data_IF_370805128308
#
_entry.id   IF_370805128308
#
_cell.length_a   1.000
_cell.length_b   1.000
_cell.length_c   1.000
_cell.angle_alpha   90.00
_cell.angle_beta   90.00
_cell.angle_gamma   90.00
#
_symmetry.space_group_name_H-M   'P 1'
#
loop_
_entity.id
_entity.type
_entity.pdbx_description
1 polymer ?
#
# COMPACT_ATOMS: atom_id res chain seq x y z
N UNK A 1 -72.66 -29.07 -33.42
CA UNK A 1 -71.19 -29.74 -33.42
C UNK A 1 -70.22 -29.28 -33.49
N UNK A 2 -69.04 -28.40 -32.36
CA UNK A 2 -68.12 -27.44 -32.41
C UNK A 2 -66.71 -28.56 -31.61
N UNK A 3 -65.98 -28.97 -32.28
CA UNK A 3 -64.49 -29.45 -31.79
C UNK A 3 -64.01 -28.75 -31.03
N UNK A 4 -63.80 -28.63 -30.14
CA UNK A 4 -62.28 -27.89 -29.57
C UNK A 4 -60.88 -28.53 -29.86
N UNK A 5 -60.12 -27.50 -30.44
CA UNK A 5 -58.74 -28.43 -30.97
C UNK A 5 -57.86 -28.03 -29.32
N UNK A 6 -57.00 -29.13 -28.99
CA UNK A 6 -56.12 -29.28 -27.49
C UNK A 6 -54.84 -28.66 -28.48
N UNK A 7 -54.45 -27.75 -28.04
CA UNK A 7 -52.95 -26.99 -27.98
C UNK A 7 -52.28 -28.01 -27.40
N UNK A 8 -51.28 -28.71 -27.52
CA UNK A 8 -50.20 -29.29 -26.80
C UNK A 8 -49.08 -28.17 -26.26
N UNK A 9 -48.68 -27.77 -24.93
CA UNK A 9 -47.64 -26.98 -25.20
C UNK A 9 -46.43 -27.81 -24.56
N UNK A 10 -45.62 -28.19 -25.55
CA UNK A 10 -44.06 -28.41 -24.94
C UNK A 10 -43.78 -27.63 -24.17
N UNK A 11 -43.26 -27.55 -22.57
CA UNK A 11 -42.60 -26.93 -22.16
C UNK A 11 -40.98 -27.76 -21.78
N UNK A 12 -40.15 -27.26 -22.96
CA UNK A 12 -38.27 -27.49 -22.46
C UNK A 12 -37.87 -27.19 -21.43
N UNK A 13 -37.89 -28.37 -20.39
CA UNK A 13 -37.47 -28.13 -18.93
C UNK A 13 -35.65 -27.63 -19.31
N UNK A 14 -35.06 -26.42 -19.25
CA UNK A 14 -33.73 -25.92 -18.99
C UNK A 14 -33.40 -26.75 -17.89
N UNK A 15 -32.56 -27.25 -17.66
CA UNK A 15 -31.99 -27.61 -16.74
C UNK A 15 -30.62 -26.70 -16.30
N UNK A 16 -31.00 -26.01 -15.04
CA UNK A 16 -29.30 -25.07 -14.74
C UNK A 16 -28.21 -25.59 -14.48
N UNK A 17 -27.54 -25.15 -15.61
CA UNK A 17 -25.97 -25.83 -15.38
C UNK A 17 -25.80 -25.31 -14.66
N UNK A 18 -25.33 -25.50 -13.53
CA UNK A 18 -24.45 -25.09 -12.47
C UNK A 18 -23.61 -24.47 -12.86
N UNK A 19 -22.95 -23.14 -12.86
CA UNK A 19 -22.23 -22.48 -13.03
C UNK A 19 -21.43 -22.64 -12.08
N UNK A 20 -20.37 -23.41 -11.85
CA UNK A 20 -19.08 -23.31 -10.81
C UNK A 20 -18.99 -21.98 -10.01
N UNK A 21 -19.25 -22.41 -9.13
CA UNK A 21 -18.66 -21.19 -7.82
C UNK A 21 -16.91 -20.66 -8.40
N UNK A 22 -16.32 -19.62 -8.62
CA UNK A 22 -15.20 -19.01 -8.77
C UNK A 22 -14.27 -19.52 -7.47
N UNK A 23 -13.58 -20.44 -7.33
CA UNK A 23 -12.62 -21.46 -6.49
C UNK A 23 -11.65 -20.09 -6.43
N UNK A 24 -11.89 -19.31 -5.35
CA UNK A 24 -10.88 -18.36 -5.27
C UNK A 24 -9.35 -18.77 -5.04
N UNK A 25 -8.87 -17.64 -6.30
CA UNK A 25 -7.36 -18.30 -5.89
C UNK A 25 -6.37 -18.38 -4.63
N UNK A 26 -6.37 -18.27 -4.02
CA UNK A 26 -5.95 -18.48 -3.08
C UNK A 26 -5.66 -19.95 -2.49
N UNK A 27 -5.52 -20.95 -2.99
CA UNK A 27 -5.30 -22.15 -2.62
C UNK A 27 -3.87 -22.48 -2.75
N UNK A 28 -3.33 -21.76 -2.61
CA UNK A 28 -1.63 -21.77 -2.62
C UNK A 28 -1.47 -21.65 -1.27
N UNK A 29 -0.78 -22.16 -0.12
CA UNK A 29 -0.52 -22.31 1.19
C UNK A 29 0.93 -21.26 0.97
N UNK A 30 0.45 -20.28 1.82
CA UNK A 30 1.44 -18.78 2.11
C UNK A 30 2.47 -19.86 2.51
N UNK A 31 3.84 -19.39 2.54
CA UNK A 31 4.94 -19.96 2.78
C UNK A 31 6.15 -18.88 3.14
N UNK A 32 6.02 -17.65 3.16
CA UNK A 32 6.53 -16.66 3.31
C UNK A 32 6.11 -15.26 2.77
N UNK A 33 7.07 -13.59 2.98
CA UNK A 33 7.00 -12.90 2.34
C UNK A 33 7.88 -12.10 1.89
N UNK A 34 7.45 -11.32 1.29
CA UNK A 34 8.33 -9.95 0.55
C UNK A 34 8.57 -8.73 0.59
N UNK A 35 9.40 -8.25 0.74
CA UNK A 35 9.36 -7.02 1.67
C UNK A 35 10.06 -6.14 0.55
N UNK A 36 9.47 -5.19 0.06
CA UNK A 36 9.59 -4.23 -1.09
C UNK A 36 10.18 -2.62 -0.14
N UNK A 37 11.33 -2.21 -0.59
CA UNK A 37 11.52 -0.79 0.56
C UNK A 37 12.78 0.30 -0.08
N UNK A 38 12.71 1.34 0.36
CA UNK A 38 14.02 1.98 -0.01
C UNK A 38 14.93 2.52 0.85
N UNK A 39 15.91 2.67 1.06
CA UNK A 39 16.93 2.76 2.45
C UNK A 39 17.17 4.31 2.21
N UNK A 40 17.11 4.90 1.85
CA UNK A 40 17.52 6.81 2.00
C UNK A 40 17.67 7.66 1.02
N UNK A 41 18.25 8.93 1.58
CA UNK A 41 18.52 9.95 0.39
C UNK A 41 19.65 9.63 -0.50
N UNK A 42 20.67 8.93 -0.33
CA UNK A 42 22.02 8.88 -0.41
C UNK A 42 22.62 7.70 -0.98
N UNK A 43 24.05 7.50 -1.79
CA UNK A 43 24.37 6.19 -2.23
C UNK A 43 23.56 5.41 -2.92
N UNK A 44 22.61 6.20 -4.02
CA UNK A 44 21.23 5.37 -4.81
C UNK A 44 20.46 4.61 -3.65
N UNK A 45 20.45 5.45 -2.67
CA UNK A 45 19.37 4.43 -1.75
C UNK A 45 17.57 5.13 -1.86
N UNK A 46 17.46 6.34 -3.14
CA UNK A 46 15.89 6.17 -3.69
C UNK A 46 16.20 5.57 -4.67
N UNK A 47 16.08 4.11 -4.47
CA UNK A 47 15.93 3.01 -5.51
C UNK A 47 15.20 1.99 -4.98
N UNK A 48 14.63 0.95 -5.53
CA UNK A 48 13.65 -0.20 -4.68
C UNK A 48 14.58 -1.29 -4.71
N UNK A 49 14.97 -1.82 -3.29
CA UNK A 49 15.11 -2.85 -2.71
C UNK A 49 14.44 -3.77 -2.37
N UNK A 50 14.64 -5.43 -2.06
CA UNK A 50 13.70 -6.36 -1.83
C UNK A 50 14.51 -7.08 -0.65
N UNK A 51 13.69 -7.52 -0.03
CA UNK A 51 14.23 -8.52 0.79
C UNK A 51 12.91 -10.12 0.82
N UNK A 52 13.47 -11.02 1.56
CA UNK A 52 12.40 -12.20 1.79
C UNK A 52 12.49 -12.39 3.06
N UNK A 53 11.33 -12.95 3.31
CA UNK A 53 11.36 -13.55 4.76
C UNK A 53 12.01 -14.84 5.33
N UNK A 54 12.54 -15.46 6.64
CA UNK A 54 13.28 -16.41 6.04
C UNK A 54 12.29 -17.89 6.90
N UNK A 55 11.35 -18.33 5.89
CA UNK A 55 10.49 -18.95 5.71
C UNK A 55 9.36 -18.09 6.39
N UNK A 56 8.30 -18.90 6.80
CA UNK A 56 7.25 -18.23 7.32
C UNK A 56 7.00 -17.50 8.64
N UNK A 57 8.05 -16.64 8.53
CA UNK A 57 8.20 -15.77 10.04
C UNK A 57 8.71 -14.03 9.15
N UNK A 58 7.39 -13.09 9.51
CA UNK A 58 6.94 -11.95 9.55
C UNK A 58 8.27 -11.17 10.11
N UNK A 59 8.87 -11.21 11.19
CA UNK A 59 10.27 -10.82 11.78
C UNK A 59 11.10 -10.88 11.35
N UNK A 60 11.34 -12.26 10.50
CA UNK A 60 13.14 -12.43 10.14
C UNK A 60 13.29 -12.51 8.70
N UNK A 61 14.61 -11.51 8.51
CA UNK A 61 14.17 -10.63 7.34
C UNK A 61 15.58 -11.42 6.32
N UNK A 62 16.13 -11.32 5.37
CA UNK A 62 17.05 -11.30 4.46
C UNK A 62 17.25 -10.56 3.24
N UNK A 63 18.23 -9.61 3.34
CA UNK A 63 18.52 -8.82 2.26
C UNK A 63 18.79 -9.60 0.82
N UNK A 64 17.81 -9.40 -0.26
CA UNK A 64 18.35 -9.63 -1.47
C UNK A 64 19.14 -8.93 -2.37
N UNK A 65 20.02 -9.70 -3.69
CA UNK A 65 21.04 -9.11 -4.29
C UNK A 65 22.34 -8.40 -3.82
N UNK A 66 22.47 -8.77 -2.72
CA UNK A 66 23.74 -8.29 -2.03
C UNK A 66 23.76 -7.05 -1.38
N UNK A 67 21.97 -6.58 -1.10
CA UNK A 67 22.08 -5.19 -0.65
C UNK A 67 22.11 -3.95 -1.89
N UNK A 68 21.59 -4.29 -3.07
CA UNK A 68 21.76 -3.91 -4.04
C UNK A 68 20.21 -3.71 -4.59
N UNK A 69 19.76 -2.27 -5.30
CA UNK A 69 18.86 -1.92 -5.76
C UNK A 69 18.00 -3.16 -6.93
N UNK A 70 16.82 -3.64 -7.21
CA UNK A 70 16.21 -4.60 -7.65
C UNK A 70 15.54 -3.16 -8.61
N UNK A 71 15.04 -2.18 -8.61
CA UNK A 71 14.36 -1.23 -9.95
C UNK A 71 14.92 0.05 -9.48
N UNK A 72 16.04 0.81 -10.37
CA UNK A 72 16.07 2.05 -10.55
C UNK A 72 15.07 2.60 -11.26
N UNK A 73 15.13 4.24 -11.49
CA UNK A 73 13.88 5.08 -12.53
C UNK A 73 15.18 5.43 -13.12
N UNK A 74 14.33 5.82 -14.92
CA UNK A 74 15.40 6.31 -15.38
C UNK A 74 14.29 7.42 -16.36
N UNK A 75 13.01 7.42 -15.44
CA UNK A 75 11.82 8.46 -15.76
C UNK A 75 12.16 9.85 -14.56
N UNK A 76 11.41 10.43 -15.00
CA UNK A 76 10.94 11.76 -13.78
C UNK A 76 11.87 12.38 -13.00
N UNK A 77 12.03 12.10 -12.23
CA UNK A 77 12.90 12.74 -11.02
C UNK A 77 14.07 12.02 -11.05
N UNK A 78 14.09 10.31 -11.53
CA UNK A 78 15.07 9.51 -11.37
C UNK A 78 15.49 8.65 -9.82
N UNK A 79 14.30 9.22 -8.83
CA UNK A 79 14.27 8.49 -7.81
C UNK A 79 13.21 7.77 -7.52
N UNK A 80 13.22 6.84 -6.80
CA UNK A 80 12.18 5.59 -6.05
C UNK A 80 12.14 5.85 -4.97
N UNK A 81 10.93 6.10 -4.08
CA UNK A 81 10.59 6.41 -2.68
C UNK A 81 9.06 5.66 -2.68
N UNK A 82 8.51 4.96 -1.10
CA UNK A 82 7.98 4.36 -0.35
C UNK A 82 7.01 2.82 -1.27
N UNK A 83 7.29 2.38 -2.07
CA UNK A 83 6.91 1.52 -3.00
C UNK A 83 5.87 0.61 -1.91
N UNK A 84 5.01 0.48 -2.79
CA UNK A 84 3.71 -0.63 -2.76
C UNK A 84 3.84 -1.40 -3.70
N UNK A 85 4.00 -3.04 -3.23
CA UNK A 85 4.03 -3.87 -3.28
C UNK A 85 2.54 -4.88 -3.51
N UNK A 86 1.96 -5.33 -4.43
CA UNK A 86 0.69 -6.00 -4.25
C UNK A 86 0.54 -7.10 -5.32
N UNK A 87 -0.32 -7.96 -4.73
CA UNK A 87 -1.15 -9.38 -5.74
C UNK A 87 -1.90 -8.31 -6.32
N UNK A 88 -2.18 -8.81 -7.31
CA UNK A 88 -3.07 -8.81 -8.62
C UNK A 88 -4.52 -9.54 -7.65
N UNK A 89 -5.32 -8.75 -7.65
CA UNK A 89 -7.29 -9.25 -7.48
C UNK A 89 -7.09 -11.01 -7.92
N UNK A 90 -6.97 -11.29 -9.31
CA UNK A 90 -6.68 -12.64 -10.00
C UNK A 90 -5.59 -13.18 -9.52
N UNK A 91 -4.44 -13.11 -8.91
CA UNK A 91 -3.26 -13.69 -8.03
C UNK A 91 -2.36 -13.95 -9.05
N UNK A 92 -2.60 -13.96 -10.42
CA UNK A 92 -1.59 -14.11 -11.67
C UNK A 92 -0.24 -13.14 -11.68
N UNK A 93 -0.47 -12.15 -11.28
CA UNK A 93 1.24 -11.17 -10.87
C UNK A 93 1.15 -10.14 -9.85
N UNK A 94 1.63 -9.27 -9.28
CA UNK A 94 2.12 -8.67 -8.72
C UNK A 94 2.25 -7.47 -9.47
N UNK A 95 2.06 -5.97 -8.77
CA UNK A 95 2.26 -4.47 -9.12
C UNK A 95 3.27 -3.98 -8.00
N UNK A 96 3.90 -3.05 -8.48
CA UNK A 96 5.06 -2.68 -7.73
C UNK A 96 4.45 -0.78 -8.00
N UNK A 97 4.15 -0.01 -6.91
CA UNK A 97 4.13 1.13 -7.43
C UNK A 97 4.85 2.14 -6.53
N UNK A 98 5.66 3.23 -6.85
CA UNK A 98 6.68 4.13 -5.84
C UNK A 98 6.28 4.90 -6.45
N UNK A 99 6.41 5.61 -5.70
CA UNK A 99 6.91 7.93 -5.04
C UNK A 99 7.79 7.96 -5.95
N UNK A 100 7.55 8.95 -7.43
CA UNK A 100 8.48 9.61 -7.94
C UNK A 100 9.67 10.58 -7.19
N UNK A 101 10.24 10.40 -6.84
CA UNK A 101 10.98 11.66 -5.81
C UNK A 101 12.57 11.17 -5.93
N UNK A 102 13.40 12.37 -6.32
CA UNK A 102 14.79 11.97 -6.13
C UNK A 102 15.30 13.35 -5.19
N UNK A 103 14.80 13.39 -3.40
CA UNK A 103 15.22 14.23 -2.62
C UNK A 103 16.02 14.97 -2.61
N UNK A 104 17.34 14.60 -3.13
CA UNK A 104 18.77 15.38 -3.13
C UNK A 104 18.89 16.42 -4.16
N UNK A 105 18.41 15.87 -5.11
CA UNK A 105 18.31 17.06 -6.50
C UNK A 105 17.16 18.21 -6.39
N UNK A 106 16.21 18.07 -5.55
CA UNK A 106 14.99 19.07 -5.72
C UNK A 106 14.98 19.38 -4.38
N UNK A 107 15.36 19.19 -3.52
CA UNK A 107 15.26 19.80 -1.98
C UNK A 107 13.92 19.53 -1.61
N UNK A 108 13.45 19.62 -0.03
CA UNK A 108 11.87 19.37 0.61
C UNK A 108 11.33 19.93 0.29
N UNK A 109 11.45 21.33 0.31
CA UNK A 109 10.64 22.63 0.09
C UNK A 109 9.91 22.63 -1.32
N UNK A 110 11.23 22.61 -2.84
CA UNK A 110 10.15 22.47 -3.72
C UNK A 110 9.94 21.74 -3.93
N UNK A 111 10.22 20.08 -3.97
CA UNK A 111 9.21 19.29 -3.55
C UNK A 111 8.06 18.81 -2.95
N UNK A 112 7.32 19.71 -2.10
CA UNK A 112 6.52 19.43 -1.36
C UNK A 112 5.57 20.26 -2.34
N UNK A 113 5.97 21.19 -2.63
CA UNK A 113 5.15 22.54 -3.59
C UNK A 113 5.59 22.13 -5.48
N UNK A 114 6.48 21.67 -5.85
CA UNK A 114 6.55 21.39 -7.32
C UNK A 114 7.28 19.94 -7.36
N UNK A 115 6.59 19.06 -6.65
CA UNK A 115 7.49 17.86 -6.61
C UNK A 115 6.46 16.77 -8.03
N UNK A 116 6.88 15.56 -8.07
CA UNK A 116 6.46 14.60 -9.15
C UNK A 116 5.19 14.38 -9.01
N UNK A 117 4.25 14.85 -10.04
CA UNK A 117 2.44 14.39 -9.94
C UNK A 117 2.49 13.32 -10.84
N UNK A 118 3.26 11.95 -10.69
CA UNK A 118 2.98 10.72 -11.73
C UNK A 118 3.76 9.80 -10.63
N UNK A 119 3.15 8.63 -10.69
CA UNK A 119 3.64 7.53 -9.88
C UNK A 119 4.04 6.93 -11.06
N UNK A 120 5.32 5.63 -10.34
CA UNK A 120 5.92 4.92 -10.92
C UNK A 120 5.52 3.72 -11.24
N UNK A 121 5.09 2.79 -12.06
CA UNK A 121 5.04 1.42 -12.03
C UNK A 121 5.59 0.05 -12.75
N UNK A 122 5.36 -0.79 -11.80
CA UNK A 122 5.55 -2.31 -12.91
C UNK A 122 4.69 -3.25 -12.60
N UNK A 123 4.55 -4.20 -13.26
CA UNK A 123 4.42 -5.26 -12.83
C UNK A 123 5.56 -6.70 -13.04
N UNK A 124 4.81 -7.63 -12.54
CA UNK A 124 5.70 -8.78 -12.36
C UNK A 124 4.69 -9.89 -12.33
N UNK A 125 5.11 -11.31 -12.89
CA UNK A 125 4.44 -12.56 -12.64
C UNK A 125 5.05 -13.63 -11.71
N UNK A 126 6.55 -13.12 -11.19
CA UNK A 126 7.27 -13.89 -10.71
C UNK A 126 8.43 -13.05 -9.61
N UNK A 127 8.24 -11.51 -9.03
CA UNK A 127 8.63 -10.90 -8.44
C UNK A 127 10.40 -10.42 -8.93
N UNK A 128 10.49 -11.05 -9.59
CA UNK A 128 11.89 -10.94 -10.72
C UNK A 128 12.21 -10.57 -12.01
N UNK A 129 11.35 -10.94 -12.94
CA UNK A 129 11.09 -9.95 -14.04
C UNK A 129 10.23 -9.12 -14.00
N UNK A 130 10.33 -8.02 -14.01
CA UNK A 130 9.69 -6.72 -14.19
C UNK A 130 9.38 -6.39 -15.89
N UNK A 131 8.22 -5.78 -15.86
CA UNK A 131 7.54 -4.61 -17.20
C UNK A 131 8.71 -3.68 -17.01
N UNK A 132 8.52 -3.39 -18.01
CA UNK A 132 9.31 -1.52 -18.18
C UNK A 132 8.89 -1.01 -17.67
N UNK A 133 9.40 0.20 -17.13
CA UNK A 133 8.72 1.11 -16.24
C UNK A 133 7.44 2.16 -16.62
N UNK A 134 6.56 2.47 -16.04
CA UNK A 134 5.46 3.50 -16.18
C UNK A 134 5.82 4.63 -15.63
N UNK A 135 5.51 5.60 -16.24
CA UNK A 135 5.96 7.07 -15.44
C UNK A 135 4.29 7.47 -15.73
N UNK A 136 3.38 7.23 -15.12
CA UNK A 136 1.40 7.60 -15.06
C UNK A 136 1.25 9.26 -14.31
N UNK A 137 0.99 9.70 -15.00
CA UNK A 137 0.59 11.14 -14.79
C UNK A 137 -1.33 10.57 -13.81
N UNK A 138 -0.94 11.30 -12.66
CA UNK A 138 -2.36 10.24 -11.76
C UNK A 138 -2.96 12.22 -11.17
N UNK A 139 -1.95 12.93 -10.27
CA UNK A 139 -1.96 14.00 -9.88
C UNK A 139 -2.74 15.29 -10.95
N UNK A 140 -3.85 15.93 -10.25
CA UNK A 140 -4.18 17.38 -10.86
C UNK A 140 -3.13 18.34 -11.12
N UNK A 141 -3.06 19.29 -12.26
CA UNK A 141 -1.83 20.25 -12.55
C UNK A 141 -1.65 21.10 -11.20
N UNK A 142 -2.89 21.03 -10.14
CA UNK A 142 -3.28 21.68 -9.47
C UNK A 142 -2.00 21.42 -7.86
N UNK A 143 -1.72 20.40 -7.76
CA UNK A 143 -1.39 19.67 -7.01
C UNK A 143 0.32 20.01 -6.58
N UNK A 144 0.85 19.77 -5.40
CA UNK A 144 2.22 20.05 -5.38
C UNK A 144 3.10 19.03 -5.43
N UNK A 145 2.26 17.74 -5.45
CA UNK A 145 3.26 16.83 -5.43
C UNK A 145 2.37 15.12 -5.40
N UNK A 146 2.79 13.96 -5.29
CA UNK A 146 1.99 12.66 -5.58
C UNK A 146 3.20 11.59 -4.86
N UNK A 147 2.77 11.42 -3.65
CA UNK A 147 3.42 10.90 -2.38
C UNK A 147 3.39 9.57 -1.71
N UNK A 148 3.80 8.67 -1.85
CA UNK A 148 3.87 7.19 -1.27
C UNK A 148 1.99 6.56 -1.60
N UNK A 149 2.25 6.46 -2.68
CA UNK A 149 1.23 5.63 -3.35
C UNK A 149 1.04 3.81 -2.72
N UNK A 150 -0.55 3.92 -2.82
CA UNK A 150 -0.98 2.62 -2.65
C UNK A 150 -1.86 1.97 -2.71
N UNK A 151 -2.37 0.63 -2.73
CA UNK A 151 -3.84 0.61 -3.46
C UNK A 151 -4.31 -0.94 -2.94
N UNK A 152 -5.57 -0.69 -3.19
CA UNK A 152 -6.52 -1.67 -2.58
C UNK A 152 -8.16 -2.20 -3.32
N UNK A 153 -8.18 -3.63 -3.78
CA UNK A 153 -9.34 -3.64 -4.62
C UNK A 153 -10.53 -3.82 -4.00
N UNK A 154 -11.16 -2.83 -4.43
CA UNK A 154 -12.37 -2.27 -3.74
C UNK A 154 -13.42 -3.20 -4.43
N UNK A 155 -14.18 -4.38 -3.96
CA UNK A 155 -15.05 -5.52 -4.79
C UNK A 155 -16.53 -5.11 -4.97
N UNK A 156 -16.54 -3.93 -4.33
CA UNK A 156 -18.04 -3.09 -4.61
C UNK A 156 -18.34 -2.15 -5.75
N UNK A 157 -17.10 -1.92 -6.53
CA UNK A 157 -16.82 -1.37 -7.66
C UNK A 157 -15.55 -1.93 -8.65
N UNK A 158 -15.37 -3.17 -8.17
CA UNK A 158 -14.64 -4.11 -8.89
C UNK A 158 -13.43 -3.15 -9.78
N UNK A 159 -12.83 -2.55 -9.42
CA UNK A 159 -11.96 -1.76 -9.10
C UNK A 159 -10.79 -1.53 -8.05
N UNK A 160 -9.30 -0.92 -8.68
CA UNK A 160 -8.11 -0.86 -7.30
C UNK A 160 -8.54 0.64 -7.28
N UNK A 161 -8.78 1.21 -5.49
CA UNK A 161 -8.73 2.21 -5.15
C UNK A 161 -6.83 2.41 -5.30
N UNK A 162 -6.44 3.59 -5.54
CA UNK A 162 -5.12 4.20 -5.40
C UNK A 162 -4.60 5.26 -4.97
N UNK A 163 -4.08 5.79 -3.67
CA UNK A 163 -4.58 6.25 -3.19
C UNK A 163 -2.53 7.04 -2.78
N UNK A 164 -2.80 8.39 -2.83
CA UNK A 164 -1.54 8.99 -2.31
C UNK A 164 -1.83 10.34 -1.38
N UNK A 165 -0.72 10.78 -1.08
CA UNK A 165 -0.58 12.63 -0.58
C UNK A 165 -0.32 13.25 -1.50
N UNK A 166 -1.18 14.22 -1.61
CA UNK A 166 -0.89 15.80 -2.17
C UNK A 166 -1.10 16.71 -1.34
N UNK A 167 -0.65 17.59 -1.76
CA UNK A 167 -0.88 19.47 -1.38
C UNK A 167 -1.52 19.95 -2.60
N UNK A 168 -2.47 20.42 -2.30
CA UNK A 168 -3.45 20.77 -3.42
C UNK A 168 -3.71 22.49 -3.29
N UNK A 169 -3.56 22.97 -4.59
CA UNK A 169 -3.16 24.87 -4.49
C UNK A 169 -4.52 25.32 -5.46
N UNK A 170 -4.76 26.23 -4.93
CA UNK A 170 -6.40 27.01 -6.17
C UNK A 170 -5.47 26.98 -6.98
N UNK A 171 -6.77 27.32 -8.27
CA UNK A 171 -6.00 27.58 -9.71
C UNK A 171 -5.71 28.71 -10.14
N UNK A 172 -5.65 29.94 -9.38
CA UNK A 172 -5.16 31.74 -9.19
C UNK A 172 -4.06 31.40 -8.61
N UNK A 173 -3.45 30.02 -8.12
CA UNK A 173 -1.95 30.56 -7.68
C UNK A 173 -1.17 28.98 -7.99
N UNK A 174 -1.31 29.81 -9.40
CA UNK A 174 -0.01 28.82 -10.22
C UNK A 174 1.22 28.70 -10.19
N UNK A 175 1.75 29.45 -8.73
CA UNK A 175 3.20 29.65 -8.43
C UNK A 175 3.43 28.86 -6.72
N UNK A 176 2.03 28.53 -6.52
CA UNK A 176 1.91 27.55 -5.12
C UNK A 176 2.31 28.61 -4.03
N UNK A 177 2.15 29.90 -3.53
CA UNK A 177 2.67 30.84 -2.97
C UNK A 177 1.68 30.42 -1.33
N UNK A 178 0.49 30.17 -1.73
CA UNK A 178 0.05 30.14 -0.60
C UNK A 178 0.21 28.53 0.00
N UNK A 179 0.57 28.99 1.79
CA UNK A 179 0.43 27.39 2.17
C UNK A 179 -0.56 26.53 2.05
N UNK A 180 -0.12 25.11 2.05
CA UNK A 180 -1.37 23.99 2.24
C UNK A 180 -0.48 22.88 3.10
N UNK A 181 -1.66 22.10 3.34
CA UNK A 181 -1.62 21.11 3.65
C UNK A 181 -1.35 19.88 2.88
N UNK A 182 -0.92 18.67 3.13
CA UNK A 182 -0.97 17.59 2.27
C UNK A 182 -2.46 16.45 2.56
N UNK A 183 -3.33 16.22 2.00
CA UNK A 183 -4.20 15.82 1.87
C UNK A 183 -4.17 14.04 0.97
N UNK A 184 -4.73 13.20 1.83
CA UNK A 184 -4.97 11.79 0.72
C UNK A 184 -6.35 12.06 -0.57
N UNK A 185 -5.64 11.79 -1.32
CA UNK A 185 -6.11 11.76 -2.57
C UNK A 185 -6.41 9.96 -2.85
N UNK A 186 -7.47 9.78 -3.87
CA UNK A 186 -7.41 8.56 -4.72
C UNK A 186 -8.33 8.47 -6.27
N UNK A 187 -7.65 7.75 -6.81
CA UNK A 187 -8.30 7.70 -7.89
C UNK A 187 -8.64 6.30 -8.34
N UNK A 188 -9.64 5.91 -9.36
CA UNK A 188 -9.59 4.35 -9.49
C UNK A 188 -8.94 3.82 -10.55
N UNK A 189 -8.67 2.18 -10.75
CA UNK A 189 -8.27 1.84 -12.00
C UNK A 189 -8.19 0.47 -12.17
N UNK A 190 -8.44 -0.47 -13.44
CA UNK A 190 -8.87 -1.18 -13.69
C UNK A 190 -7.59 -2.32 -13.60
N UNK A 191 -6.47 -1.63 -13.98
CA UNK A 191 -5.13 -2.16 -15.24
C UNK A 191 -3.99 -1.18 -14.71
N UNK A 192 -3.77 -0.38 -13.54
CA UNK A 192 -2.99 0.70 -13.60
C UNK A 192 -2.42 1.30 -14.82
N UNK A 193 -2.56 1.09 -15.61
CA UNK A 193 -2.46 2.37 -16.90
C UNK A 193 -3.84 3.08 -17.21
N UNK A 194 -4.91 2.93 -17.06
CA UNK A 194 -6.13 4.30 -17.32
C UNK A 194 -6.27 4.45 -15.63
N UNK A 195 -6.37 5.97 -15.15
CA UNK A 195 -6.80 6.33 -14.24
C UNK A 195 -8.32 6.98 -14.05
N UNK A 196 -8.67 6.89 -13.30
CA UNK A 196 -10.34 8.23 -12.74
C UNK A 196 -9.57 9.29 -13.25
N UNK A 197 -10.72 10.23 -12.99
CA UNK A 197 -10.09 11.36 -12.43
C UNK A 197 -9.61 11.47 -10.56
N UNK A 198 -8.96 11.56 -10.19
CA UNK A 198 -8.56 11.51 -9.00
C UNK A 198 -9.32 12.70 -7.48
N UNK A 199 -9.54 12.20 -6.63
CA UNK A 199 -10.74 12.86 -5.58
C UNK A 199 -10.11 13.06 -4.35
N UNK A 200 -10.37 13.91 -3.31
CA UNK A 200 -9.73 13.91 -1.92
C UNK A 200 -11.10 12.58 -1.21
N UNK A 201 -9.75 12.43 -0.36
CA UNK A 201 -9.95 11.10 0.24
C UNK A 201 -10.34 11.22 1.53
N UNK A 202 -9.20 12.00 2.31
CA UNK A 202 -9.17 12.85 3.28
C UNK A 202 -8.16 14.17 3.47
N UNK A 203 -9.16 14.60 4.33
CA UNK A 203 -9.79 16.37 4.35
C UNK A 203 -9.82 16.75 6.15
N UNK A 204 -8.75 16.51 7.08
CA UNK A 204 -9.19 16.79 8.36
C UNK A 204 -8.20 17.61 8.94
N UNK A 205 -6.64 17.44 8.20
CA UNK A 205 -5.74 17.96 8.76
C UNK A 205 -4.59 17.78 7.58
N UNK A 206 -2.85 17.87 7.36
CA UNK A 206 -1.99 17.19 7.16
C UNK A 206 -1.70 15.78 7.51
N UNK A 207 -1.96 15.07 6.54
CA UNK A 207 -1.58 13.66 6.39
C UNK A 207 -1.40 12.78 5.46
N UNK A 208 0.38 12.29 5.71
CA UNK A 208 0.93 11.74 4.64
C UNK A 208 0.95 10.03 5.03
N UNK A 209 1.33 9.23 4.06
CA UNK A 209 1.35 7.27 3.96
C UNK A 209 -0.06 6.90 4.15
N UNK A 210 -0.32 6.81 3.73
CA UNK A 210 -1.53 6.01 4.54
C UNK A 210 -1.13 4.49 3.73
N UNK A 211 -1.88 4.03 4.58
CA UNK A 211 -1.87 2.54 4.50
C UNK A 211 -3.17 1.70 4.62
N UNK A 212 -3.56 0.57 4.14
CA UNK A 212 -4.80 0.01 4.48
C UNK A 212 -4.78 -1.81 4.46
N UNK A 213 -5.93 -1.75 5.58
CA UNK A 213 -5.93 -3.68 5.50
C UNK A 213 -7.40 -3.80 6.01
N UNK A 214 -7.82 -4.93 5.34
CA UNK A 214 -9.62 -5.29 5.39
C UNK A 214 -8.97 -6.44 6.66
N UNK A 215 -9.93 -6.64 7.31
CA UNK A 215 -10.04 -7.89 8.28
C UNK A 215 -12.03 -7.75 8.06
N UNK A 216 -12.45 -9.38 8.13
CA UNK A 216 -13.59 -9.29 7.69
C UNK A 216 -14.25 -8.49 7.13
N UNK A 217 -15.36 -7.43 7.34
CA UNK A 217 -16.13 -6.64 6.43
C UNK A 217 -15.59 -4.96 6.86
N UNK A 218 -14.36 -5.33 8.24
CA UNK A 218 -13.91 -4.11 8.30
C UNK A 218 -13.13 -3.66 7.43
N UNK A 219 -12.86 -1.99 6.91
CA UNK A 219 -11.09 -1.86 6.33
C UNK A 219 -10.90 -1.15 7.62
N UNK A 220 -9.38 -1.20 7.87
CA UNK A 220 -8.50 -0.39 8.81
C UNK A 220 -8.09 0.32 7.65
N UNK A 221 -7.57 1.74 8.10
CA UNK A 221 -6.30 2.38 7.84
C UNK A 221 -5.52 3.21 8.62
N UNK A 222 -4.65 3.38 8.49
CA UNK A 222 -3.12 3.89 9.37
C UNK A 222 -2.62 4.93 8.42
N UNK A 223 -2.14 6.42 9.11
CA UNK A 223 -2.08 7.29 8.25
C UNK A 223 -0.99 8.30 9.35
N UNK A 224 -0.17 8.75 8.84
CA UNK A 224 0.66 9.55 9.61
C UNK A 224 0.00 11.12 9.85
N UNK A 225 -0.26 11.45 11.10
CA UNK A 225 -1.12 12.86 11.54
C UNK A 225 -0.67 13.64 12.19
N UNK A 226 -0.58 14.93 11.59
CA UNK A 226 0.15 15.89 12.06
C UNK A 226 -1.63 17.27 12.55
N UNK A 227 -2.33 16.18 12.66
CA UNK A 227 -3.28 17.38 14.20
C UNK A 227 -2.50 17.35 15.62
N UNK A 228 -1.39 17.33 15.68
CA UNK A 228 -0.70 17.10 16.92
C UNK A 228 -0.18 18.53 17.09
N UNK A 229 0.28 19.01 15.48
CA UNK A 229 1.19 20.47 15.82
C UNK A 229 0.50 21.22 16.25
N UNK A 230 -0.76 21.38 16.64
CA UNK A 230 -2.23 22.13 17.10
C UNK A 230 -1.95 22.04 18.72
N UNK A 231 -1.50 21.27 19.02
CA UNK A 231 -1.02 20.86 20.72
C UNK A 231 -2.25 20.22 21.19
N UNK A 232 -3.10 19.66 20.62
CA UNK A 232 -4.29 19.02 21.19
C UNK A 232 -4.20 17.45 21.03
N UNK A 233 -3.10 17.01 20.21
CA UNK A 233 -2.94 15.49 19.83
C UNK A 233 -1.68 15.24 19.65
N UNK A 234 -0.81 13.83 19.73
CA UNK A 234 0.31 13.40 18.65
C UNK A 234 0.46 13.31 17.57
N UNK A 235 1.58 14.00 17.03
CA UNK A 235 2.40 13.90 16.02
C UNK A 235 2.59 12.53 15.46
N UNK A 236 1.29 11.39 14.82
CA UNK A 236 1.91 10.14 14.91
C UNK A 236 0.86 9.50 14.10
N UNK A 237 0.76 8.26 14.16
CA UNK A 237 -0.23 7.27 13.06
C UNK A 237 -1.25 7.24 14.11
N UNK A 238 -2.63 7.35 13.33
CA UNK A 238 -3.33 7.02 13.76
C UNK A 238 -4.32 5.92 12.75
N UNK A 239 -5.21 5.36 13.59
CA UNK A 239 -5.99 4.24 12.85
C UNK A 239 -7.45 4.89 13.04
N UNK A 240 -7.71 4.49 11.95
CA UNK A 240 -9.52 4.37 11.42
C UNK A 240 -9.94 3.32 11.25
N UNK A 241 -11.16 3.14 11.27
CA UNK A 241 -11.76 2.22 10.73
C UNK A 241 -13.18 2.46 10.26
N UNK A 242 -13.63 1.72 8.63
CA UNK A 242 -14.86 1.98 7.87
C UNK A 242 -15.44 0.70 7.42
N UNK A 243 -16.64 0.48 7.09
CA UNK A 243 -17.30 -0.85 6.42
C UNK A 243 -16.87 -0.75 5.21
N UNK A 244 -16.19 0.85 4.44
CA UNK A 244 -17.04 1.18 3.22
C UNK A 244 -15.28 1.64 3.03
N UNK A 245 -14.58 1.01 2.10
CA UNK A 245 -12.91 2.38 1.73
C UNK A 245 -12.91 3.33 1.20
N UNK A 246 -14.16 3.66 0.47
CA UNK A 246 -13.82 4.74 0.04
C UNK A 246 -15.28 5.65 0.57
N UNK A 247 -15.37 5.69 1.95
CA UNK A 247 -16.00 6.49 2.26
C UNK A 247 -15.39 7.73 2.64
N UNK A 248 -15.55 9.22 2.68
CA UNK A 248 -14.96 10.07 3.29
C UNK A 248 -14.57 10.16 3.81
N UNK A 249 -13.89 11.22 5.12
CA UNK A 249 -13.19 11.52 6.29
C UNK A 249 -14.02 11.09 7.15
N UNK A 250 -15.52 11.57 7.13
CA UNK A 250 -16.46 11.51 8.31
C UNK A 250 -17.12 10.43 8.28
N UNK A 251 -16.85 8.98 7.39
CA UNK A 251 -17.50 8.03 7.69
C UNK A 251 -16.29 6.80 8.20
N UNK A 252 -15.07 7.58 8.14
CA UNK A 252 -14.26 6.43 8.98
C UNK A 252 -13.97 6.65 10.61
N UNK A 253 -14.38 5.89 11.69
CA UNK A 253 -14.23 5.90 13.07
C UNK A 253 -12.88 5.79 13.62
N UNK A 254 -11.86 6.71 14.55
CA UNK A 254 -11.18 6.36 15.22
C UNK A 254 -11.16 5.40 16.14
N UNK A 255 -10.18 4.76 15.74
CA UNK A 255 -9.35 3.01 16.46
C UNK A 255 -9.30 3.60 17.73
N UNK A 256 -7.58 3.98 17.51
CA UNK A 256 -6.68 5.01 18.21
C UNK A 256 -5.96 5.91 17.61
N UNK A 257 -5.34 6.61 17.88
CA UNK A 257 -4.29 7.26 18.04
C UNK A 257 -2.62 7.29 18.65
N UNK A 258 -1.48 7.94 18.53
CA UNK A 258 -0.61 7.86 19.03
C UNK A 258 0.27 6.72 19.16
N UNK A 259 0.26 5.84 17.92
CA UNK A 259 0.47 4.79 17.80
C UNK A 259 1.98 4.29 18.44
N UNK A 260 2.89 4.65 17.33
CA UNK A 260 3.82 5.51 17.81
C UNK A 260 4.78 5.32 19.36
N UNK A 261 4.17 6.85 19.56
CA UNK A 261 4.15 7.39 21.08
C UNK A 261 4.04 5.96 22.45
N UNK A 262 2.76 5.57 21.75
CA UNK A 262 2.50 4.69 22.73
C UNK A 262 3.14 3.30 22.84
N UNK A 263 3.35 3.19 21.67
CA UNK A 263 4.65 1.73 21.93
C UNK A 263 5.90 2.42 22.06
N UNK A 264 6.14 3.25 22.95
CA UNK A 264 7.81 3.48 23.27
C UNK A 264 8.37 4.32 22.21
N UNK A 265 8.59 5.00 21.04
CA UNK A 265 9.14 5.39 19.53
C UNK A 265 9.14 6.96 19.83
N UNK A 266 9.97 7.26 19.12
CA UNK A 266 10.35 8.33 18.87
C UNK A 266 8.97 9.03 17.76
N UNK A 267 9.30 10.05 16.76
CA UNK A 267 8.59 10.48 15.89
C UNK A 267 8.36 9.56 14.45
N UNK A 268 7.61 8.73 14.51
CA UNK A 268 7.24 7.81 12.85
C UNK A 268 6.17 8.21 12.33
N UNK A 269 6.80 8.26 10.88
CA UNK A 269 6.11 7.78 9.61
C UNK A 269 5.61 6.70 8.80
N UNK A 270 5.88 6.28 7.58
CA UNK A 270 5.42 5.09 6.41
C UNK A 270 5.07 4.22 7.50
N UNK A 271 3.11 4.01 8.02
CA UNK A 271 2.96 2.98 8.40
C UNK A 271 3.13 1.85 7.09
N UNK A 272 3.10 0.52 7.34
CA UNK A 272 2.91 -0.35 6.18
C UNK A 272 2.30 -1.66 7.07
N UNK A 273 0.84 -1.80 7.03
CA UNK A 273 0.18 -2.80 7.90
C UNK A 273 0.17 -4.06 6.83
N UNK A 274 0.08 -4.88 7.52
CA UNK A 274 0.18 -6.99 6.85
C UNK A 274 -0.58 -7.61 8.26
N UNK A 275 -1.51 -8.88 7.76
CA UNK A 275 -1.75 -9.43 8.52
C UNK A 275 -0.73 -10.95 8.39
N UNK A 276 -0.13 -11.29 9.81
CA UNK A 276 0.27 -12.97 9.54
C UNK A 276 -0.30 -13.86 8.33
N UNK A 277 0.90 -14.72 7.82
CA UNK A 277 0.31 -15.93 6.76
C UNK A 277 0.22 -16.89 7.81
N UNK A 278 -1.50 -17.67 7.44
CA UNK A 278 -1.62 -18.95 8.24
C UNK A 278 -0.02 -19.15 8.57
N UNK A 279 -0.37 -19.87 9.83
CA UNK A 279 1.00 -21.21 10.61
C UNK A 279 2.38 -20.09 10.50
N UNK A 280 2.15 -18.88 10.43
CA UNK A 280 3.25 -18.12 10.59
C UNK A 280 3.84 -18.60 11.92
N UNK A 281 5.47 -18.23 11.95
CA UNK A 281 5.75 -18.51 13.62
C UNK A 281 5.49 -17.94 15.10
N UNK A 282 5.05 -16.82 14.84
CA UNK A 282 4.57 -15.79 16.03
C UNK A 282 2.72 -15.77 15.86
N UNK A 283 2.77 -16.86 15.13
CA UNK A 283 0.62 -16.78 15.37
C UNK A 283 0.19 -16.07 14.33
N UNK A 284 -1.20 -15.80 14.67
CA UNK A 284 -2.04 -14.89 13.69
C UNK A 284 -2.09 -13.54 14.47
N UNK A 285 -1.36 -12.82 14.02
CA UNK A 285 -1.06 -11.11 14.23
C UNK A 285 -1.02 -10.32 13.42
N UNK A 286 -1.20 -8.77 13.75
CA UNK A 286 -1.56 -7.87 12.77
C UNK A 286 0.69 -7.09 12.72
N UNK A 287 0.62 -7.00 11.58
CA UNK A 287 2.03 -6.14 11.81
C UNK A 287 2.23 -4.85 11.61
N UNK A 288 2.07 -3.86 12.13
CA UNK A 288 2.50 -2.29 11.52
C UNK A 288 3.73 -1.84 11.60
N UNK A 289 4.62 -1.93 10.75
CA UNK A 289 5.77 -1.60 10.57
C UNK A 289 5.63 0.56 10.08
N UNK A 290 6.55 1.00 11.11
CA UNK A 290 6.40 2.17 11.22
C UNK A 290 7.76 3.01 10.92
N UNK A 291 8.02 3.98 10.28
CA UNK A 291 9.65 4.47 10.21
C UNK A 291 10.42 5.48 10.99
N UNK A 292 10.61 5.23 11.79
CA UNK A 292 11.31 6.01 13.03
C UNK A 292 12.37 6.62 12.20
N UNK A 293 12.38 7.70 11.59
CA UNK A 293 12.95 8.65 10.49
C UNK A 293 14.41 8.76 11.17
N UNK A 294 14.06 9.73 11.90
CA UNK A 294 15.28 10.42 12.52
C UNK A 294 16.17 9.62 13.66
N UNK A 295 15.76 8.30 13.68
CA UNK A 295 15.97 7.40 14.81
C UNK A 295 16.51 6.04 14.31
N UNK A 296 15.61 4.99 14.54
CA UNK A 296 16.32 3.53 14.94
C UNK A 296 15.89 2.97 13.14
N UNK A 297 15.07 3.77 12.63
CA UNK A 297 14.64 3.16 10.91
C UNK A 297 13.41 2.33 11.53
N UNK A 298 12.84 1.84 10.17
CA UNK A 298 11.50 0.72 10.19
C UNK A 298 11.72 0.00 11.81
N UNK A 299 10.53 0.10 12.35
CA UNK A 299 10.40 -0.87 13.17
C UNK A 299 8.90 -1.51 13.25
N UNK A 300 8.84 -3.26 13.37
CA UNK A 300 7.32 -3.76 13.56
C UNK A 300 6.80 -3.21 14.90
N UNK A 301 5.75 -2.87 15.00
CA UNK A 301 4.47 -2.85 15.69
C UNK A 301 4.07 -4.27 15.53
N UNK A 302 2.89 -4.75 16.61
CA UNK A 302 2.59 -6.11 16.62
C UNK A 302 1.16 -5.95 16.89
N UNK A 303 -0.27 -6.43 16.91
CA UNK A 303 -1.34 -6.62 18.01
C UNK A 303 -1.86 -8.02 17.66
N UNK A 304 -2.92 -8.61 18.42
CA UNK A 304 -3.51 -9.61 17.89
C UNK A 304 -5.04 -9.15 18.10
N UNK A 305 -5.43 -8.42 17.91
CA UNK A 305 -7.04 -7.80 17.87
C UNK A 305 -6.31 -6.12 17.24
N UNK A 306 -7.15 -5.85 15.55
CA UNK A 306 -6.65 -5.19 15.10
C UNK A 306 -8.03 -3.95 15.51
N UNK A 307 -9.04 -4.23 15.95
CA UNK A 307 -10.39 -3.56 16.11
C UNK A 307 -9.91 -3.23 17.56
N UNK A 308 -9.66 -3.52 18.61
CA UNK A 308 -9.48 -3.19 20.09
C UNK A 308 -7.67 -2.99 20.28
N UNK A 309 -6.88 -2.52 19.71
CA UNK A 309 -5.17 -2.91 19.35
C UNK A 309 -4.63 -2.16 20.49
N UNK A 310 -3.69 -3.01 21.17
CA UNK A 310 -2.54 -2.78 21.81
C UNK A 310 -1.43 -2.41 21.16
N UNK A 311 -1.03 -1.93 20.29
CA UNK A 311 0.02 -2.05 19.61
C UNK A 311 1.33 -1.78 20.25
N UNK A 312 2.16 -2.79 20.10
CA UNK A 312 3.50 -2.83 20.92
C UNK A 312 5.29 -3.38 19.67
N UNK A 313 5.81 -3.19 20.29
CA UNK A 313 7.03 -2.88 19.43
C UNK A 313 7.51 -4.44 19.38
N UNK A 314 7.51 -5.33 18.19
CA UNK A 314 7.53 -6.74 18.65
C UNK A 314 8.76 -7.41 18.94
N UNK A 315 9.02 -8.33 19.50
CA UNK A 315 9.89 -8.58 20.21
C UNK A 315 10.95 -9.33 19.27
N UNK A 316 11.93 -9.52 19.48
CA UNK A 316 12.57 -10.59 18.64
C UNK A 316 12.85 -10.09 17.16
N UNK A 317 13.27 -9.19 16.03
CA UNK A 317 13.19 -9.16 14.91
C UNK A 317 14.32 -8.66 14.47
N UNK A 318 14.51 -8.89 13.06
CA UNK A 318 15.45 -8.75 12.25
C UNK A 318 15.55 -8.55 11.07
N UNK A 319 15.11 -7.14 10.32
CA UNK A 319 15.20 -6.46 9.01
C UNK A 319 15.96 -6.53 8.37
N UNK A 320 16.13 -5.71 6.96
CA UNK A 320 17.43 -5.21 6.63
C UNK A 320 17.92 -4.25 6.92
N UNK A 321 19.25 -3.89 7.00
CA UNK A 321 20.17 -3.17 7.19
C UNK A 321 20.13 -1.76 7.87
N UNK A 322 18.52 -1.11 6.75
CA UNK A 322 18.31 0.51 6.87
C UNK A 322 17.15 0.48 5.77
N UNK A 323 16.09 -0.28 6.21
CA UNK A 323 15.19 -0.27 5.34
C UNK A 323 14.16 1.08 5.89
N UNK A 324 13.62 2.08 4.84
CA UNK A 324 12.52 2.95 5.47
C UNK A 324 11.27 2.46 5.02
N UNK A 325 10.28 3.03 4.45
CA UNK A 325 8.88 2.91 4.37
C UNK A 325 8.95 1.97 3.40
N UNK A 326 7.98 0.83 3.13
CA UNK A 326 8.21 0.22 1.76
C UNK A 326 6.56 -0.48 2.12
N UNK A 327 6.71 -2.07 1.98
CA UNK A 327 5.51 -2.61 2.15
C UNK A 327 5.98 -4.07 1.94
N UNK A 328 4.73 -4.86 2.72
CA UNK A 328 4.78 -6.60 2.86
C UNK A 328 3.86 -7.19 2.02
N UNK A 329 3.99 -7.80 0.83
CA UNK A 329 3.65 -9.21 0.56
C UNK A 329 3.30 -10.65 0.42
N UNK A 330 2.34 -11.35 0.93
CA UNK A 330 2.43 -12.86 0.83
C UNK A 330 3.08 -13.48 -0.32
N UNK A 331 3.62 -14.34 0.20
CA UNK A 331 3.84 -15.32 -0.86
C UNK A 331 4.55 -16.73 -1.00
N UNK A 332 3.53 -17.64 -1.75
CA UNK A 332 3.81 -18.64 -2.02
C UNK A 332 5.14 -19.45 -1.93
N UNK A 333 5.33 -20.64 -1.64
CA UNK A 333 6.81 -21.39 -1.05
C UNK A 333 7.38 -21.08 -2.82
N UNK A 334 6.87 -21.71 -3.46
CA UNK A 334 7.02 -21.53 -5.35
C UNK A 334 7.36 -19.76 -5.60
N UNK A 335 6.98 -19.09 -5.48
CA UNK A 335 7.40 -17.90 -5.77
C UNK A 335 8.41 -17.57 -4.65
N UNK A 336 8.40 -17.39 -3.16
CA UNK A 336 9.70 -17.27 -2.19
C UNK A 336 10.73 -18.08 -3.12
N UNK A 337 10.80 -19.28 -3.77
CA UNK A 337 11.98 -20.29 -3.92
C UNK A 337 12.01 -19.08 -5.25
N UNK A 338 11.85 -18.98 -6.33
CA UNK A 338 12.39 -17.91 -7.27
C UNK A 338 12.58 -17.12 -7.22
N UNK A 339 12.34 -15.98 -6.28
CA UNK A 339 12.94 -14.82 -5.34
C UNK A 339 14.12 -15.19 -4.84
N UNK A 340 14.99 -16.50 -4.54
CA UNK A 340 15.87 -16.11 -3.53
C UNK A 340 16.65 -16.75 -4.60
N UNK A 341 16.14 -18.00 -5.57
CA UNK A 341 17.10 -18.84 -6.53
C UNK A 341 17.67 -17.35 -7.37
N UNK A 342 16.61 -16.45 -7.77
CA UNK A 342 17.33 -15.39 -8.48
C UNK A 342 17.95 -13.97 -7.51
N UNK A 343 18.00 -13.94 -6.37
CA UNK A 343 18.79 -12.54 -5.68
C UNK A 343 19.56 -13.61 -4.44
N UNK A 344 19.32 -14.79 -3.79
CA UNK A 344 20.05 -15.15 -2.14
C UNK A 344 21.56 -14.69 -2.61
N UNK A 345 22.47 -14.16 -4.13
CA UNK A 345 24.07 -14.19 -3.86
C UNK A 345 24.28 -12.91 -3.76
#
# INVERSE_FOLDING_TARGET
>A
MHFPSILTTCILALTPTSLAKPTSPHSNSTAGYVFAYFVGDDNNGESIFLAASNGNDALSWRELNGGKPILTSNKGTGGLRDPFLMRSRQGDKFFLIATDLKINDIGWEQALRFGSLYLEIWESTDLVHWSEQRHTLVSPPTAGMTWAPEAYYDESISEYVVYWASRLYAQDDPNHQVETYAKIMYATTKDFISFSEPIVWQDSNDRIDTTVLKDGDTYHRFTKDFSGVSGKECVDIVQESSTRLRDGQDGWKRVTSCIGTKAGLDVVEGPSIFKSNPGDVHGDKFYLFVDEFAGRGYIPLETTDIANPDWKVSENYSLPTSPRHGSVVSVTEKELQVVLDAYSN
#
